data_IF_512686652604
#
_entry.id   IF_512686652604
#
_cell.length_a   1.000
_cell.length_b   1.000
_cell.length_c   1.000
_cell.angle_alpha   90.00
_cell.angle_beta   90.00
_cell.angle_gamma   90.00
#
_symmetry.space_group_name_H-M   'P 1'
#
loop_
_entity.id
_entity.type
_entity.pdbx_description
1 polymer ?
#
# COMPACT_ATOMS: atom_id res chain seq x y z
N UNK A 1 -9.48 3.70 18.47
CA UNK A 1 -8.38 4.95 17.65
C UNK A 1 -9.18 5.46 17.17
N UNK A 2 -9.67 7.21 17.24
CA UNK A 2 -10.43 7.64 16.14
C UNK A 2 -9.41 8.42 14.98
N UNK A 3 -9.63 7.69 13.99
CA UNK A 3 -9.55 8.52 12.60
C UNK A 3 -10.45 9.41 11.93
N UNK A 4 -10.09 10.50 13.05
CA UNK A 4 -11.06 11.97 12.36
C UNK A 4 -9.79 12.66 11.73
N UNK A 5 -9.92 13.08 10.98
CA UNK A 5 -9.15 14.41 10.41
C UNK A 5 -10.16 15.54 10.39
N UNK A 6 -9.98 16.41 11.11
CA UNK A 6 -10.53 17.35 11.89
C UNK A 6 -10.35 18.43 10.59
N UNK A 7 -9.74 18.26 9.51
CA UNK A 7 -9.79 19.36 8.20
C UNK A 7 -10.73 19.14 7.51
N UNK A 8 -11.19 18.37 7.72
CA UNK A 8 -12.14 18.21 6.28
C UNK A 8 -13.25 17.07 6.82
N UNK A 9 -14.72 17.55 6.20
CA UNK A 9 -15.91 17.63 7.26
C UNK A 9 -15.76 15.80 6.35
N UNK A 10 -16.96 14.99 7.40
CA UNK A 10 -17.37 13.76 6.67
C UNK A 10 -17.70 13.87 5.23
N UNK A 11 -18.45 15.24 4.98
CA UNK A 11 -19.37 15.40 3.88
C UNK A 11 -17.98 15.10 2.28
N UNK A 12 -16.40 15.48 2.84
CA UNK A 12 -15.67 16.04 2.05
C UNK A 12 -15.20 14.73 1.67
N UNK A 13 -15.32 13.33 2.47
CA UNK A 13 -14.25 12.27 2.35
C UNK A 13 -15.57 11.33 1.63
N UNK A 14 -16.53 11.56 1.69
CA UNK A 14 -17.93 10.97 0.87
C UNK A 14 -17.21 11.43 -0.23
N UNK A 15 -17.58 12.62 -0.67
CA UNK A 15 -17.34 12.92 -2.23
C UNK A 15 -15.81 12.16 -3.08
N UNK A 16 -14.75 12.61 -1.73
CA UNK A 16 -13.63 11.66 -2.37
C UNK A 16 -13.48 9.83 -2.16
N UNK A 17 -13.90 9.53 -1.48
CA UNK A 17 -14.39 8.10 -1.50
C UNK A 17 -14.88 7.89 -2.52
N UNK A 18 -16.17 8.46 -3.25
CA UNK A 18 -16.95 8.22 -4.71
C UNK A 18 -15.91 8.43 -5.82
N UNK A 19 -14.97 9.37 -5.85
CA UNK A 19 -14.03 9.67 -6.75
C UNK A 19 -13.12 8.77 -7.17
N UNK A 20 -12.57 8.64 -5.97
CA UNK A 20 -11.20 6.85 -5.44
C UNK A 20 -11.97 5.92 -6.29
N UNK A 21 -13.22 5.42 -5.69
CA UNK A 21 -13.92 4.21 -6.62
C UNK A 21 -14.32 3.90 -7.64
N UNK A 22 -14.63 4.99 -8.01
CA UNK A 22 -14.63 5.46 -9.62
C UNK A 22 -13.57 5.46 -10.44
N UNK A 23 -12.44 5.61 -9.85
CA UNK A 23 -10.71 5.41 -10.30
C UNK A 23 -10.38 3.72 -10.45
N UNK A 24 -10.47 3.43 -9.48
CA UNK A 24 -9.97 2.06 -8.92
C UNK A 24 -10.55 0.95 -9.61
N UNK A 25 -12.30 1.29 -9.85
CA UNK A 25 -12.88 0.00 -10.48
C UNK A 25 -13.17 -1.07 -9.49
N UNK A 26 -14.18 -2.09 -10.05
CA UNK A 26 -14.62 -3.19 -9.35
C UNK A 26 -13.73 -3.85 -9.30
N UNK A 27 -12.68 -4.10 -7.55
CA UNK A 27 -11.65 -4.63 -7.38
C UNK A 27 -9.92 -4.12 -7.65
N UNK A 28 -10.34 -2.88 -8.02
CA UNK A 28 -8.97 -2.33 -7.58
C UNK A 28 -7.76 -2.20 -6.75
N UNK A 29 -7.25 -3.27 -6.14
CA UNK A 29 -6.57 -3.56 -4.95
C UNK A 29 -5.34 -3.33 -5.99
N UNK A 30 -4.02 -2.26 -5.88
CA UNK A 30 -2.66 -2.45 -5.74
C UNK A 30 -2.31 -3.06 -5.24
N UNK A 31 -2.93 -3.74 -4.24
CA UNK A 31 -2.12 -4.45 -2.87
C UNK A 31 -0.78 -5.62 -3.41
N UNK A 32 -1.19 -6.09 -4.19
CA UNK A 32 -0.67 -7.13 -4.92
C UNK A 32 1.06 -6.50 -5.20
N UNK A 33 1.21 -5.13 -5.99
CA UNK A 33 1.95 -4.31 -6.37
C UNK A 33 3.10 -4.11 -5.28
N UNK A 34 1.96 -3.54 -4.46
CA UNK A 34 2.50 -2.96 -3.36
C UNK A 34 3.33 -3.85 -2.36
N UNK A 35 2.96 -5.44 -1.91
CA UNK A 35 3.34 -6.53 -0.78
C UNK A 35 4.23 -6.72 -1.54
N UNK A 36 4.85 -6.56 -2.66
CA UNK A 36 5.70 -6.87 -3.59
C UNK A 36 7.01 -6.64 -3.15
N UNK A 37 8.56 -7.39 -2.64
CA UNK A 37 9.62 -6.03 -2.79
C UNK A 37 10.27 -5.48 -3.43
N UNK A 38 10.85 -4.16 -3.68
CA UNK A 38 11.53 -4.02 -4.71
C UNK A 38 12.50 -5.30 -5.28
N UNK A 39 13.29 -5.43 -6.66
CA UNK A 39 14.42 -5.72 -6.68
C UNK A 39 15.65 -5.36 -5.97
N UNK A 40 16.45 -6.21 -5.78
CA UNK A 40 17.75 -5.26 -4.89
C UNK A 40 18.57 -4.56 -6.29
N UNK A 41 18.68 -3.39 -6.45
CA UNK A 41 19.74 -2.31 -7.49
C UNK A 41 20.50 -3.02 -7.11
N UNK A 42 21.51 -2.18 -8.64
CA UNK A 42 22.76 -2.73 -8.97
C UNK A 42 23.39 -2.47 -7.41
N UNK A 43 23.91 -1.79 -7.09
CA UNK A 43 25.01 -0.97 -5.95
C UNK A 43 24.17 -1.73 -4.93
N UNK A 44 23.11 -2.09 -4.12
CA UNK A 44 22.94 -2.95 -3.36
C UNK A 44 23.65 -3.94 -2.72
N UNK A 45 24.57 -3.85 -1.16
CA UNK A 45 25.20 -5.06 -0.70
C UNK A 45 24.49 -6.33 -0.57
N UNK A 46 25.45 -7.09 -1.07
CA UNK A 46 24.90 -8.58 -0.94
C UNK A 46 23.86 -8.73 0.07
N UNK A 47 22.71 -9.25 -0.49
CA UNK A 47 21.56 -9.88 1.00
C UNK A 47 21.63 -10.78 2.03
N UNK A 48 22.69 -10.70 2.91
CA UNK A 48 22.58 -11.41 3.98
C UNK A 48 21.93 -12.08 4.18
N UNK A 49 21.29 -13.46 3.55
CA UNK A 49 20.23 -14.99 3.62
C UNK A 49 20.82 -15.67 4.73
N UNK A 50 20.74 -14.30 6.18
CA UNK A 50 21.06 -14.89 7.10
C UNK A 50 19.39 -15.48 8.17
N UNK A 51 18.59 -16.78 7.81
CA UNK A 51 18.30 -17.29 8.11
C UNK A 51 16.73 -17.99 7.68
N UNK A 52 16.85 -19.19 6.91
CA UNK A 52 16.40 -19.95 7.46
C UNK A 52 17.04 -21.61 7.35
N UNK A 53 16.63 -22.41 8.29
CA UNK A 53 17.00 -23.18 8.60
C UNK A 53 16.10 -24.47 7.86
N UNK A 54 16.97 -25.21 7.05
CA UNK A 54 16.26 -26.78 7.05
C UNK A 54 16.82 -28.11 6.73
N UNK A 55 16.92 -29.17 7.07
CA UNK A 55 17.35 -30.50 6.91
C UNK A 55 18.00 -30.88 6.28
#
# INVERSE_FOLDING_TARGET
MERGNTKHSPREDEALADQVSGELGPGGSNREEWASAEPPADDDPPERTDGETQS
#
